data_IF_119948419244
#
_entry.id   IF_119948419244
#
_cell.length_a   1.000
_cell.length_b   1.000
_cell.length_c   1.000
_cell.angle_alpha   90.00
_cell.angle_beta   90.00
_cell.angle_gamma   90.00
#
_symmetry.space_group_name_H-M   'P 1'
#
loop_
_entity.id
_entity.type
_entity.pdbx_description
1 polymer ?
#
# COMPACT_ATOMS: atom_id res chain seq x y z
N UNK A 1 -11.29 10.04 -13.88
CA UNK A 1 -11.19 8.82 -15.36
C UNK A 1 -11.78 9.26 -16.38
N UNK A 2 -13.26 9.80 -16.28
CA UNK A 2 -14.10 9.98 -16.68
C UNK A 2 -14.42 11.19 -17.27
N UNK A 3 -13.37 12.47 -16.56
CA UNK A 3 -13.25 13.55 -16.36
C UNK A 3 -14.67 14.48 -15.62
N UNK A 4 -15.79 13.90 -15.09
CA UNK A 4 -16.94 14.61 -15.12
C UNK A 4 -16.70 15.13 -13.59
N UNK A 5 -15.95 15.10 -12.77
CA UNK A 5 -15.55 15.67 -11.79
C UNK A 5 -14.23 16.26 -11.70
N UNK A 6 -14.10 17.47 -10.97
CA UNK A 6 -12.71 17.97 -10.38
C UNK A 6 -11.77 17.09 -9.35
N UNK A 7 -10.67 17.46 -8.64
CA UNK A 7 -9.86 16.95 -7.68
C UNK A 7 -10.36 17.43 -6.27
N UNK A 8 -12.23 18.60 -6.75
CA UNK A 8 -12.46 18.60 -4.97
C UNK A 8 -13.98 17.88 -5.55
N UNK A 9 -13.90 17.09 -6.33
CA UNK A 9 -15.51 16.17 -6.57
C UNK A 9 -16.59 17.28 -6.28
N UNK A 10 -16.14 18.55 -7.49
CA UNK A 10 -17.13 19.28 -7.84
C UNK A 10 -17.37 18.86 -9.37
N UNK A 11 -18.49 19.10 -9.79
CA UNK A 11 -18.52 19.16 -11.49
C UNK A 11 -17.89 20.06 -12.78
N UNK A 12 -17.29 19.38 -13.13
CA UNK A 12 -16.77 20.00 -13.99
C UNK A 12 -17.60 20.66 -15.89
N UNK A 13 -17.18 21.52 -16.26
CA UNK A 13 -18.42 21.55 -17.90
C UNK A 13 -18.90 20.84 -18.45
N UNK A 14 -18.20 19.28 -18.50
CA UNK A 14 -18.29 18.29 -18.71
C UNK A 14 -19.49 17.88 -18.31
N UNK A 15 -18.68 17.52 -16.94
CA UNK A 15 -20.08 16.68 -15.79
C UNK A 15 -21.70 17.50 -15.67
N UNK A 16 -21.17 18.63 -16.03
CA UNK A 16 -22.59 19.49 -15.67
C UNK A 16 -23.35 19.25 -16.89
N UNK A 17 -22.47 19.25 -18.72
CA UNK A 17 -23.38 18.51 -19.35
C UNK A 17 -24.28 17.23 -19.25
N UNK A 18 -23.24 16.22 -18.63
CA UNK A 18 -23.65 14.95 -18.62
C UNK A 18 -24.35 14.52 -17.80
N UNK A 19 -24.88 15.40 -16.78
CA UNK A 19 -26.02 15.44 -15.85
C UNK A 19 -27.15 15.70 -16.25
N UNK A 20 -27.40 16.27 -17.38
CA UNK A 20 -28.70 16.40 -18.44
C UNK A 20 -29.16 15.32 -19.14
N UNK A 21 -28.34 13.84 -19.09
CA UNK A 21 -28.47 12.72 -19.72
C UNK A 21 -29.09 12.01 -18.64
N UNK A 22 -30.62 10.87 -19.09
CA UNK A 22 -30.96 10.31 -18.57
C UNK A 22 -30.09 8.76 -18.91
N UNK A 23 -29.19 9.15 -18.34
CA UNK A 23 -28.32 7.42 -18.57
C UNK A 23 -26.80 7.75 -17.75
N UNK A 24 -26.32 6.48 -17.48
CA UNK A 24 -25.31 6.16 -16.74
C UNK A 24 -23.98 7.27 -17.23
N UNK A 25 -23.22 7.68 -16.24
CA UNK A 25 -22.38 8.94 -16.50
C UNK A 25 -21.31 8.82 -17.08
N UNK A 26 -21.02 7.45 -17.52
CA UNK A 26 -19.69 6.91 -18.63
C UNK A 26 -20.47 6.80 -20.10
N UNK A 27 -21.46 6.68 -20.00
CA UNK A 27 -22.75 6.75 -21.62
C UNK A 27 -23.27 7.88 -21.73
N UNK A 28 -23.43 8.79 -21.01
CA UNK A 28 -23.66 10.28 -20.76
C UNK A 28 -22.35 10.88 -21.69
N UNK A 29 -21.05 10.67 -21.09
CA UNK A 29 -19.73 11.35 -21.78
C UNK A 29 -19.52 11.01 -22.71
N UNK A 30 -20.06 9.61 -23.66
CA UNK A 30 -19.77 8.90 -24.80
C UNK A 30 -20.65 10.13 -25.62
N UNK A 31 -22.11 10.05 -25.16
CA UNK A 31 -23.28 10.82 -25.64
C UNK A 31 -22.82 12.38 -26.25
N UNK A 32 -22.00 13.50 -25.13
CA UNK A 32 -21.08 14.68 -25.13
C UNK A 32 -20.13 14.53 -26.60
N UNK A 33 -19.26 13.39 -26.19
CA UNK A 33 -18.22 13.63 -27.31
C UNK A 33 -18.27 12.80 -28.51
N UNK A 34 -19.80 12.26 -28.52
CA UNK A 34 -19.56 11.57 -30.41
C UNK A 34 -19.11 12.93 -31.12
N UNK A 35 -19.95 14.13 -30.58
CA UNK A 35 -19.88 14.87 -31.78
C UNK A 35 -18.49 15.47 -32.38
N UNK A 36 -16.93 15.01 -31.28
CA UNK A 36 -15.62 14.91 -31.90
C UNK A 36 -15.68 14.19 -32.95
N UNK A 37 -16.80 12.89 -33.45
CA UNK A 37 -16.82 12.05 -34.71
C UNK A 37 -17.50 11.91 -35.43
N UNK A 38 -18.38 13.23 -35.06
CA UNK A 38 -19.56 12.91 -36.30
C UNK A 38 -20.46 11.80 -36.04
N UNK A 39 -21.11 11.26 -34.62
CA UNK A 39 -21.24 10.15 -34.66
C UNK A 39 -21.95 10.32 -33.87
N UNK A 40 -23.18 11.33 -33.18
CA UNK A 40 -23.77 11.75 -32.29
C UNK A 40 -25.64 10.60 -32.70
N UNK A 41 -26.29 10.55 -33.91
CA UNK A 41 -27.13 9.66 -34.09
C UNK A 41 -27.11 7.82 -33.63
N UNK A 42 -25.36 7.61 -34.02
CA UNK A 42 -24.91 6.37 -33.65
C UNK A 42 -24.76 6.36 -32.29
N UNK A 43 -24.14 7.56 -31.98
CA UNK A 43 -24.10 7.03 -30.33
C UNK A 43 -25.24 7.17 -29.56
N UNK A 44 -26.44 7.50 -29.96
CA UNK A 44 -26.97 7.27 -29.10
C UNK A 44 -28.38 5.79 -29.78
N UNK A 45 -27.97 5.41 -30.68
CA UNK A 45 -28.02 3.76 -31.09
C UNK A 45 -27.34 3.00 -29.73
N UNK A 46 -26.31 3.65 -29.70
CA UNK A 46 -25.09 2.18 -28.90
C UNK A 46 -25.74 2.54 -27.71
N UNK A 47 -25.63 4.10 -26.97
CA UNK A 47 -26.61 4.15 -25.71
C UNK A 47 -27.85 3.25 -24.97
N UNK A 48 -28.84 3.16 -26.18
CA UNK A 48 -29.86 2.62 -25.93
C UNK A 48 -29.70 1.23 -25.64
N UNK A 49 -28.60 0.46 -27.01
CA UNK A 49 -28.25 -1.15 -26.68
C UNK A 49 -27.35 -1.19 -25.32
N UNK A 50 -26.84 -0.41 -24.82
CA UNK A 50 -25.91 -0.54 -23.00
C UNK A 50 -26.97 -0.57 -22.37
N UNK A 51 -28.27 0.60 -22.56
CA UNK A 51 -29.37 0.30 -21.58
C UNK A 51 -30.23 -1.21 -21.63
N UNK A 52 -30.02 -1.92 -22.69
CA UNK A 52 -30.52 -3.44 -22.44
C UNK A 52 -30.12 -4.11 -21.59
N UNK A 53 -30.77 -4.51 -20.47
CA UNK A 53 -30.53 -5.17 -19.33
C UNK A 53 -30.43 -6.59 -19.91
N UNK A 54 -30.78 -7.26 -20.78
CA UNK A 54 -30.57 -8.60 -21.41
C UNK A 54 -29.76 -9.35 -22.84
N UNK A 55 -28.80 -7.72 -23.07
CA UNK A 55 -27.78 -7.99 -24.10
C UNK A 55 -26.96 -8.64 -24.24
N UNK A 56 -26.49 -9.89 -23.60
CA UNK A 56 -25.48 -10.65 -23.98
C UNK A 56 -24.64 -10.50 -25.29
N UNK A 57 -24.85 -9.69 -25.94
CA UNK A 57 -24.65 -9.72 -27.39
C UNK A 57 -23.03 -9.78 -27.48
N UNK A 58 -22.38 -10.12 -28.29
CA UNK A 58 -20.67 -10.35 -28.23
C UNK A 58 -20.09 -9.45 -29.11
N UNK A 59 -20.65 -9.21 -30.04
CA UNK A 59 -20.38 -8.01 -31.00
C UNK A 59 -21.67 -6.76 -30.53
N UNK A 60 -20.96 -5.50 -30.15
CA UNK A 60 -22.05 -4.36 -30.30
C UNK A 60 -22.44 -3.77 -31.18
N UNK A 61 -21.14 -4.01 -32.26
CA UNK A 61 -21.38 -3.45 -34.02
C UNK A 61 -22.42 -3.62 -35.07
N UNK A 62 -22.52 -5.77 -34.49
CA UNK A 62 -23.48 -6.66 -35.18
C UNK A 62 -24.96 -6.59 -34.36
N UNK A 63 -24.64 -6.58 -32.96
CA UNK A 63 -26.10 -6.17 -32.65
C UNK A 63 -27.13 -4.70 -32.71
N UNK A 64 -25.97 -3.69 -32.97
CA UNK A 64 -26.64 -2.46 -33.26
C UNK A 64 -26.88 -2.17 -35.08
N UNK A 65 -26.25 -3.16 -36.20
CA UNK A 65 -26.49 -3.02 -37.65
C UNK A 65 -27.46 -3.98 -37.60
N UNK A 66 -27.71 -4.89 -36.76
CA UNK A 66 -29.22 -5.50 -36.84
C UNK A 66 -30.63 -4.94 -36.62
N UNK A 67 -30.02 -3.88 -35.18
CA UNK A 67 -31.58 -3.22 -34.77
C UNK A 67 -31.51 -2.13 -35.71
N UNK A 68 -31.15 -1.51 -35.88
CA UNK A 68 -30.76 -0.27 -37.24
C UNK A 68 -31.74 -0.97 -38.65
N UNK A 69 -31.17 -1.69 -38.99
CA UNK A 69 -31.84 -2.30 -40.36
C UNK A 69 -33.19 -3.01 -39.57
N UNK A 70 -34.01 -3.45 -38.55
CA UNK A 70 -35.19 -3.91 -38.28
C UNK A 70 -35.68 -3.14 -37.26
N UNK A 71 -36.10 -2.33 -37.20
CA UNK A 71 -36.36 -1.58 -35.27
C UNK A 71 -37.26 -2.12 -35.32
N UNK A 72 -38.23 -2.46 -35.74
CA UNK A 72 -39.89 -2.96 -35.54
C UNK A 72 -39.25 -4.00 -34.61
N UNK A 73 -38.90 -4.75 -34.89
CA UNK A 73 -38.16 -6.22 -34.04
C UNK A 73 -37.40 -5.97 -32.76
N UNK A 74 -37.09 -4.52 -32.35
CA UNK A 74 -36.40 -3.78 -31.02
C UNK A 74 -37.14 -2.95 -30.42
N UNK A 75 -38.35 -3.23 -30.43
CA UNK A 75 -39.31 -1.84 -30.10
C UNK A 75 -38.77 -1.08 -28.72
N UNK A 76 -38.81 -2.10 -28.06
CA UNK A 76 -37.91 -0.82 -26.68
C UNK A 76 -36.62 -0.31 -26.87
N UNK A 77 -35.61 -0.69 -27.73
CA UNK A 77 -34.45 -0.48 -28.17
C UNK A 77 -35.02 1.10 -28.89
N UNK A 78 -35.47 0.93 -29.94
CA UNK A 78 -35.69 2.01 -30.85
C UNK A 78 -36.65 3.25 -30.22
N UNK A 79 -37.56 2.65 -29.23
CA UNK A 79 -37.83 3.86 -28.45
C UNK A 79 -37.40 4.84 -27.62
N UNK A 80 -35.77 3.87 -26.97
CA UNK A 80 -34.50 4.55 -26.30
C UNK A 80 -34.33 5.23 -27.08
N UNK A 81 -33.54 5.02 -28.51
CA UNK A 81 -32.68 5.67 -28.92
C UNK A 81 -33.00 6.99 -29.78
N UNK A 82 -34.60 6.84 -29.96
CA UNK A 82 -35.03 7.91 -30.65
C UNK A 82 -35.31 9.18 -29.04
N UNK A 83 -35.82 8.58 -28.44
CA UNK A 83 -35.25 9.66 -27.06
C UNK A 83 -34.61 10.08 -27.26
N UNK A 84 -33.21 9.52 -26.60
CA UNK A 84 -31.86 10.30 -27.03
C UNK A 84 -31.63 11.08 -27.91
N UNK A 85 -31.98 10.74 -29.24
CA UNK A 85 -31.51 11.37 -30.23
C UNK A 85 -32.55 12.72 -30.51
N UNK A 86 -33.50 12.77 -29.88
CA UNK A 86 -34.53 13.68 -29.88
C UNK A 86 -34.07 14.92 -28.52
N UNK A 87 -33.39 14.16 -27.95
CA UNK A 87 -32.60 14.88 -26.34
C UNK A 87 -31.44 15.87 -27.45
N UNK A 88 -30.45 14.88 -27.99
CA UNK A 88 -29.26 15.38 -28.67
C UNK A 88 -29.50 16.10 -30.51
N UNK A 89 -31.19 16.10 -30.54
CA UNK A 89 -31.12 17.21 -31.62
C UNK A 89 -30.93 16.63 -32.86
N UNK A 90 -30.99 15.60 -33.02
CA UNK A 90 -30.21 14.79 -34.17
C UNK A 90 -31.46 13.52 -34.42
N UNK A 91 -31.62 12.95 -35.95
CA UNK A 91 -32.57 12.08 -36.69
C UNK A 91 -31.59 10.92 -36.61
N UNK A 92 -31.99 9.85 -35.71
CA UNK A 92 -31.77 8.48 -35.54
C UNK A 92 -31.27 7.69 -37.27
N UNK A 93 -32.26 8.36 -37.81
CA UNK A 93 -32.16 7.54 -39.13
C UNK A 93 -30.89 8.13 -39.90
N UNK A 94 -30.16 9.18 -39.50
CA UNK A 94 -29.00 9.84 -39.96
C UNK A 94 -27.32 9.05 -39.65
N UNK A 95 -27.34 7.94 -38.58
CA UNK A 95 -27.03 7.31 -37.72
C UNK A 95 -26.12 6.40 -39.14
N UNK A 96 -24.89 6.47 -39.19
CA UNK A 96 -24.00 5.82 -40.31
C UNK A 96 -23.30 4.77 -39.35
N UNK A 97 -23.50 3.16 -39.86
CA UNK A 97 -22.41 2.25 -39.05
C UNK A 97 -20.87 2.61 -39.29
N UNK A 98 -20.24 2.94 -38.24
CA UNK A 98 -18.84 2.88 -38.19
C UNK A 98 -18.13 2.25 -36.81
N UNK A 99 -17.12 1.44 -37.06
CA UNK A 99 -16.56 0.91 -35.69
C UNK A 99 -16.59 1.63 -34.88
N UNK A 100 -16.96 0.74 -33.22
CA UNK A 100 -17.95 1.35 -31.96
C UNK A 100 -16.59 1.66 -31.35
N UNK A 101 -15.51 0.80 -31.39
CA UNK A 101 -14.65 1.22 -30.53
C UNK A 101 -14.42 2.30 -30.13
N UNK A 102 -14.03 3.48 -31.09
CA UNK A 102 -13.76 4.87 -30.83
C UNK A 102 -14.85 5.21 -29.75
N UNK A 103 -15.86 5.23 -30.28
CA UNK A 103 -17.30 5.82 -29.16
C UNK A 103 -17.18 5.01 -27.57
N UNK A 104 -17.26 3.60 -27.91
CA UNK A 104 -16.95 2.67 -26.69
C UNK A 104 -15.44 3.23 -25.79
N UNK A 105 -14.83 3.68 -26.12
CA UNK A 105 -13.29 4.18 -25.51
C UNK A 105 -13.95 5.31 -24.71
N UNK A 106 -14.63 6.21 -24.98
CA UNK A 106 -15.25 7.19 -23.99
C UNK A 106 -15.92 6.51 -23.14
N UNK A 107 -16.72 6.27 -23.64
CA UNK A 107 -17.49 5.59 -22.23
C UNK A 107 -16.53 4.27 -21.40
N UNK A 108 -15.81 3.70 -21.55
CA UNK A 108 -14.99 2.80 -20.46
C UNK A 108 -13.52 2.67 -20.87
N UNK A 109 -12.98 3.94 -20.75
CA UNK A 109 -11.50 4.50 -20.88
C UNK A 109 -10.66 3.49 -19.72
N UNK A 110 -10.92 3.24 -18.67
CA UNK A 110 -10.57 2.01 -18.14
C UNK A 110 -10.52 0.71 -18.43
N UNK A 111 -10.98 0.64 -19.56
CA UNK A 111 -11.31 -1.24 -19.66
C UNK A 111 -11.02 -1.30 -21.50
N UNK A 112 -9.86 -0.05 -21.72
CA UNK A 112 -8.84 -0.13 -22.84
C UNK A 112 -8.26 -1.10 -22.79
N UNK A 113 -8.23 -2.43 -24.00
CA UNK A 113 -6.92 -3.51 -23.71
C UNK A 113 -5.98 -3.50 -24.94
N UNK A 114 -4.94 -3.91 -24.08
CA UNK A 114 -3.57 -4.18 -24.93
C UNK A 114 -3.43 -5.83 -25.27
N UNK A 115 -3.67 -6.02 -26.26
CA UNK A 115 -2.97 -7.88 -26.43
C UNK A 115 -1.51 -7.79 -26.17
N UNK A 116 -1.76 -9.39 -24.63
CA UNK A 116 -0.11 -9.69 -24.59
C UNK A 116 0.29 -11.06 -24.96
N UNK A 117 -0.42 -12.01 -25.08
CA UNK A 117 -0.51 -13.16 -26.32
C UNK A 117 -2.27 -12.95 -26.69
N UNK A 118 -2.50 -14.01 -27.76
CA UNK A 118 -3.92 -14.02 -28.09
C UNK A 118 -5.00 -14.69 -27.19
N UNK A 119 -6.07 -14.27 -27.00
CA UNK A 119 -6.69 -14.03 -26.33
C UNK A 119 -6.91 -13.82 -25.17
N UNK A 120 -5.59 -12.85 -24.89
CA UNK A 120 -5.34 -12.36 -23.17
C UNK A 120 -5.08 -10.96 -23.52
N UNK A 121 -5.74 -9.74 -23.05
CA UNK A 121 -5.36 -8.78 -22.68
C UNK A 121 -5.29 -7.97 -21.32
N UNK A 122 -4.17 -7.14 -21.19
CA UNK A 122 -4.55 -5.86 -20.10
C UNK A 122 -4.88 -4.66 -20.40
N UNK A 123 -5.77 -4.07 -20.15
CA UNK A 123 -6.87 -3.33 -19.49
C UNK A 123 -5.65 -2.06 -18.73
N UNK A 124 -6.37 -0.68 -18.91
CA UNK A 124 -5.93 0.31 -18.59
C UNK A 124 -6.11 0.49 -17.23
N UNK A 125 -6.73 -0.41 -16.56
CA UNK A 125 -6.47 -0.15 -15.17
C UNK A 125 -5.93 -1.19 -14.03
N UNK A 126 -5.14 -1.77 -15.28
CA UNK A 126 -3.41 -3.42 -14.88
C UNK A 126 -3.98 -4.27 -14.54
N UNK A 127 -6.04 -4.53 -14.82
CA UNK A 127 -6.01 -5.72 -14.88
C UNK A 127 -6.04 -6.72 -16.20
N UNK A 128 -5.95 -7.94 -15.60
CA UNK A 128 -6.18 -8.96 -17.08
C UNK A 128 -7.54 -9.66 -17.20
N UNK A 129 -7.24 -9.75 -18.53
CA UNK A 129 -8.99 -10.45 -19.14
C UNK A 129 -8.44 -11.09 -19.67
N UNK A 130 -9.11 -12.07 -20.42
CA UNK A 130 -9.33 -13.42 -21.15
C UNK A 130 -10.72 -13.95 -22.35
N UNK A 131 -10.63 -14.09 -23.92
CA UNK A 131 -11.32 -14.61 -24.57
C UNK A 131 -10.99 -15.48 -25.17
N UNK A 132 -11.85 -16.74 -25.13
CA UNK A 132 -11.44 -17.96 -25.63
C UNK A 132 -11.05 -17.38 -27.11
N UNK A 133 -9.85 -18.36 -27.70
CA UNK A 133 -8.96 -18.10 -28.88
C UNK A 133 -9.78 -18.10 -30.25
N UNK A 134 -11.48 -18.54 -30.16
CA UNK A 134 -12.23 -18.80 -31.41
C UNK A 134 -13.03 -17.51 -31.69
N UNK A 135 -12.66 -16.41 -30.61
CA UNK A 135 -13.16 -15.46 -31.29
C UNK A 135 -12.44 -14.28 -32.27
N UNK A 136 -13.02 -13.60 -32.66
CA UNK A 136 -12.49 -12.86 -33.47
C UNK A 136 -11.75 -11.57 -32.98
N UNK A 137 -12.06 -10.82 -31.56
CA UNK A 137 -11.35 -10.39 -31.06
C UNK A 137 -10.27 -10.62 -30.50
N UNK A 138 -9.89 -12.17 -30.26
CA UNK A 138 -8.86 -12.63 -29.14
C UNK A 138 -7.66 -12.43 -30.32
N UNK A 139 -7.59 -11.89 -31.24
CA UNK A 139 -6.53 -11.80 -32.37
C UNK A 139 -5.95 -10.06 -32.72
N UNK A 140 -6.99 -9.47 -31.86
CA UNK A 140 -6.78 -8.07 -31.67
C UNK A 140 -5.73 -7.60 -31.12
N UNK A 141 -4.87 -6.27 -31.92
CA UNK A 141 -4.09 -5.75 -30.92
C UNK A 141 -4.71 -5.08 -29.73
N UNK A 142 -5.68 -4.39 -29.94
CA UNK A 142 -6.22 -3.98 -28.97
C UNK A 142 -7.67 -3.71 -29.06
N UNK A 143 -8.23 -3.59 -27.87
CA UNK A 143 -10.03 -3.86 -27.47
C UNK A 143 -10.59 -2.86 -26.82
N UNK A 144 -12.17 -2.46 -26.66
CA UNK A 144 -12.76 -2.22 -25.51
C UNK A 144 -13.77 -3.07 -24.82
N UNK A 145 -13.07 -3.67 -23.58
CA UNK A 145 -14.05 -4.53 -23.04
C UNK A 145 -15.49 -3.89 -22.42
N UNK A 146 -16.85 -4.35 -22.80
CA UNK A 146 -17.47 -3.42 -22.45
C UNK A 146 -18.28 -4.11 -21.35
N UNK A 147 -18.48 -5.49 -21.70
CA UNK A 147 -18.55 -6.05 -20.21
C UNK A 147 -18.22 -7.36 -19.76
N UNK A 148 -18.19 -7.69 -18.86
CA UNK A 148 -16.90 -8.28 -17.78
C UNK A 148 -17.65 -9.77 -17.16
N UNK A 149 -17.53 -10.67 -16.85
CA UNK A 149 -17.75 -11.74 -15.53
C UNK A 149 -16.58 -12.27 -15.23
N UNK A 150 -16.97 -11.72 -13.74
CA UNK A 150 -15.87 -11.74 -12.51
C UNK A 150 -16.50 -13.15 -12.14
N UNK A 151 -15.66 -14.42 -13.06
CA UNK A 151 -16.01 -15.33 -12.44
C UNK A 151 -14.53 -15.58 -10.62
N UNK A 152 -15.42 -16.38 -10.03
CA UNK A 152 -14.56 -16.22 -8.54
C UNK A 152 -13.21 -17.26 -8.93
N UNK A 153 -12.05 -16.30 -9.27
CA UNK A 153 -10.92 -16.96 -9.67
C UNK A 153 -10.20 -15.51 -10.26
N UNK A 154 -8.82 -15.24 -10.19
CA UNK A 154 -8.06 -14.07 -10.81
C UNK A 154 -8.44 -13.52 -12.63
N UNK A 155 -9.13 -14.24 -12.89
CA UNK A 155 -9.13 -13.73 -14.58
C UNK A 155 -10.70 -13.70 -14.94
N UNK A 156 -10.84 -12.55 -15.10
CA UNK A 156 -12.41 -11.70 -15.74
C UNK A 156 -12.52 -12.36 -17.18
N UNK A 157 -13.21 -12.94 -17.45
CA UNK A 157 -14.05 -12.98 -19.27
C UNK A 157 -14.23 -11.57 -19.15
N UNK A 158 -14.19 -11.25 -20.88
CA UNK A 158 -14.55 -10.42 -21.58
C UNK A 158 -15.80 -11.38 -21.96
N UNK A 159 -17.42 -10.77 -21.89
CA UNK A 159 -18.38 -10.97 -22.36
C UNK A 159 -18.90 -10.35 -23.93
N UNK A 160 -18.74 -8.92 -23.78
CA UNK A 160 -18.78 -8.38 -24.53
C UNK A 160 -17.98 -7.02 -25.05
N UNK A 161 -17.24 -7.16 -26.42
CA UNK A 161 -16.36 -5.64 -26.51
C UNK A 161 -16.10 -5.66 -27.91
N UNK A 162 -15.27 -4.37 -28.58
CA UNK A 162 -14.84 -4.16 -29.76
C UNK A 162 -13.61 -3.74 -29.95
N UNK A 163 -13.24 -3.99 -31.05
CA UNK A 163 -11.66 -3.98 -31.89
C UNK A 163 -11.69 -2.47 -32.01
N UNK A 164 -10.25 -1.87 -31.42
CA UNK A 164 -9.95 -0.12 -31.21
C UNK A 164 -8.78 -0.43 -31.96
N UNK A 165 -8.21 0.91 -32.95
CA UNK A 165 -7.27 0.73 -33.77
C UNK A 165 -6.22 1.54 -33.00
N UNK A 166 -4.88 1.32 -33.44
CA UNK A 166 -3.63 2.23 -32.63
C UNK A 166 -4.30 3.82 -33.25
N UNK A 167 -4.93 3.98 -34.18
CA UNK A 167 -4.71 5.24 -34.78
C UNK A 167 -5.99 6.34 -34.51
N UNK A 168 -7.11 5.40 -33.26
CA UNK A 168 -8.01 5.57 -32.62
C UNK A 168 -8.05 6.05 -31.60
N UNK A 169 -6.70 5.27 -30.78
CA UNK A 169 -6.52 5.51 -29.32
C UNK A 169 -5.41 6.64 -29.09
N UNK A 170 -4.58 6.92 -30.44
CA UNK A 170 -3.89 8.20 -30.38
C UNK A 170 -4.68 9.17 -30.52
N UNK A 171 -5.33 9.01 -31.51
CA UNK A 171 -6.52 10.51 -31.45
C UNK A 171 -7.63 10.59 -30.67
N UNK A 172 -8.17 9.93 -29.78
CA UNK A 172 -8.96 9.59 -28.10
C UNK A 172 -7.82 10.17 -27.45
N UNK A 173 -6.51 9.67 -27.14
CA UNK A 173 -5.33 10.32 -25.84
C UNK A 173 -4.17 10.74 -26.56
N UNK A 174 -4.29 11.61 -26.66
CA UNK A 174 -2.96 12.38 -27.87
C UNK A 174 -1.74 12.40 -26.53
N UNK A 175 -1.93 12.47 -25.23
CA UNK A 175 -1.04 12.74 -24.56
C UNK A 175 -0.11 10.95 -23.92
N UNK A 176 -0.90 9.98 -25.02
CA UNK A 176 -0.05 8.36 -25.27
C UNK A 176 1.20 9.13 -25.78
N UNK A 177 0.80 9.75 -27.11
CA UNK A 177 2.26 9.65 -27.46
C UNK A 177 3.35 10.27 -27.41
N UNK A 178 3.31 10.91 -26.46
CA UNK A 178 4.30 11.59 -25.05
C UNK A 178 5.13 10.84 -24.23
N UNK A 179 6.46 10.69 -24.40
CA UNK A 179 7.31 9.89 -24.00
C UNK A 179 7.69 10.33 -22.33
N UNK A 180 7.14 9.04 -21.24
CA UNK A 180 7.33 9.79 -19.85
C UNK A 180 8.14 8.59 -19.50
N UNK A 181 9.20 9.05 -18.45
CA UNK A 181 10.04 8.65 -17.84
C UNK A 181 9.20 7.51 -16.46
N UNK A 182 9.63 6.50 -16.97
CA UNK A 182 9.07 5.07 -15.93
C UNK A 182 10.73 4.72 -15.59
N UNK A 183 10.61 4.63 -13.85
CA UNK A 183 11.36 3.87 -13.12
C UNK A 183 10.32 2.97 -12.43
N UNK A 184 11.18 1.40 -12.09
CA UNK A 184 10.38 0.57 -11.89
C UNK A 184 11.80 0.11 -10.78
N UNK A 185 11.49 -1.20 -10.11
CA UNK A 185 12.13 -1.39 -9.16
C UNK A 185 12.57 -3.15 -9.81
N UNK A 186 13.16 -3.80 -10.47
CA UNK A 186 12.80 -4.85 -11.06
C UNK A 186 13.55 -6.25 -9.84
N UNK A 187 12.63 -6.68 -9.84
CA UNK A 187 12.74 -7.80 -8.71
C UNK A 187 13.81 -8.96 -8.90
N UNK A 188 13.49 -9.41 -10.28
CA UNK A 188 14.69 -10.47 -11.13
C UNK A 188 16.00 -10.10 -11.15
N UNK A 189 16.30 -8.76 -11.44
CA UNK A 189 17.43 -8.14 -11.40
C UNK A 189 18.16 -7.44 -10.27
N UNK A 190 17.39 -7.48 -9.14
CA UNK A 190 17.85 -6.53 -8.18
C UNK A 190 18.18 -5.19 -8.08
N UNK A 191 17.76 -4.33 -9.07
CA UNK A 191 18.10 -3.10 -9.51
C UNK A 191 17.15 -1.93 -10.10
N UNK A 192 16.92 -1.04 -9.85
CA UNK A 192 16.27 0.27 -11.05
C UNK A 192 16.43 -0.35 -12.27
N UNK A 193 15.27 0.05 -12.97
CA UNK A 193 15.05 0.11 -14.07
C UNK A 193 14.24 1.22 -14.70
N UNK A 194 14.97 2.13 -15.89
CA UNK A 194 14.47 2.80 -16.56
C UNK A 194 14.22 2.63 -17.61
N UNK A 195 12.99 3.10 -17.89
CA UNK A 195 12.35 3.12 -19.23
C UNK A 195 11.38 4.32 -19.72
N UNK A 196 11.61 5.03 -20.96
CA UNK A 196 10.92 6.09 -21.31
C UNK A 196 9.49 5.23 -22.21
N UNK A 197 8.42 5.66 -21.98
CA UNK A 197 7.45 4.70 -22.12
C UNK A 197 6.19 5.52 -23.18
N UNK A 198 5.94 5.35 -24.08
CA UNK A 198 4.37 6.01 -24.16
C UNK A 198 3.24 4.75 -23.49
N UNK A 199 2.17 5.43 -22.62
CA UNK A 199 1.70 4.56 -22.07
C UNK A 199 0.22 5.38 -21.52
N UNK A 200 -0.86 4.59 -21.38
CA UNK A 200 -1.92 5.04 -21.28
C UNK A 200 -2.72 4.15 -20.10
N UNK A 201 -2.52 4.28 -18.94
CA UNK A 201 -2.63 3.54 -17.50
C UNK A 201 -1.71 2.61 -17.49
N UNK A 202 -2.54 1.26 -17.59
CA UNK A 202 -1.66 -0.48 -17.48
C UNK A 202 -1.19 -0.82 -19.20
N UNK A 203 -1.42 0.31 -20.14
CA UNK A 203 -1.41 0.11 -21.48
C UNK A 203 0.14 0.70 -21.76
N UNK A 204 1.18 0.07 -22.53
CA UNK A 204 2.27 0.12 -22.76
C UNK A 204 2.35 0.08 -24.45
N UNK A 205 2.67 1.04 -25.00
CA UNK A 205 2.40 1.15 -26.19
C UNK A 205 3.26 1.00 -27.26
N UNK A 206 4.63 2.05 -26.50
CA UNK A 206 6.28 1.48 -27.31
C UNK A 206 7.24 1.78 -25.75
N UNK A 207 7.96 1.33 -25.56
CA UNK A 207 8.90 1.56 -24.53
C UNK A 207 10.35 1.54 -25.19
N UNK A 208 11.43 2.86 -24.67
CA UNK A 208 12.92 2.55 -24.62
C UNK A 208 13.81 3.07 -23.98
N UNK A 209 14.82 2.57 -23.42
CA UNK A 209 15.45 2.41 -22.47
C UNK A 209 15.80 3.98 -21.93
N UNK A 210 15.93 4.19 -20.68
CA UNK A 210 16.29 5.30 -19.94
C UNK A 210 17.63 5.88 -19.61
N UNK A 211 18.50 6.82 -20.49
CA UNK A 211 20.17 6.18 -19.70
C UNK A 211 20.29 6.86 -18.80
N UNK A 212 19.73 7.88 -18.43
CA UNK A 212 19.26 8.74 -16.78
C UNK A 212 18.40 8.87 -16.39
N UNK A 213 18.26 8.43 -14.96
CA UNK A 213 17.38 7.92 -14.40
C UNK A 213 16.89 9.77 -13.47
N UNK A 214 15.68 10.23 -13.51
CA UNK A 214 15.15 11.34 -12.98
C UNK A 214 15.09 11.05 -11.48
N UNK A 215 15.98 11.49 -10.31
CA UNK A 215 16.12 11.59 -9.09
C UNK A 215 14.59 11.37 -8.29
N UNK A 216 13.84 12.30 -8.52
CA UNK A 216 11.97 11.90 -8.52
C UNK A 216 11.94 10.79 -8.76
N UNK A 217 11.91 10.08 -10.16
CA UNK A 217 11.00 8.59 -10.61
C UNK A 217 11.93 7.54 -9.66
N UNK A 218 13.57 7.75 -9.18
CA UNK A 218 14.07 6.82 -8.74
C UNK A 218 13.81 6.75 -7.41
N UNK A 219 13.47 7.81 -6.54
CA UNK A 219 12.79 7.96 -5.17
C UNK A 219 11.53 7.33 -5.23
N UNK A 220 10.44 7.70 -6.26
CA UNK A 220 9.49 6.84 -6.02
C UNK A 220 9.26 5.24 -6.24
N UNK A 221 10.26 4.90 -7.27
CA UNK A 221 10.49 3.88 -7.26
C UNK A 221 11.25 2.76 -6.38
N UNK A 222 12.00 3.33 -5.31
CA UNK A 222 12.16 3.30 -4.50
C UNK A 222 11.06 2.87 -2.88
N UNK A 223 10.57 4.05 -2.71
CA UNK A 223 9.51 4.26 -2.19
C UNK A 223 8.57 2.92 -2.50
N UNK A 224 7.95 2.77 -3.43
CA UNK A 224 7.40 1.76 -4.20
C UNK A 224 7.71 0.01 -3.60
N UNK A 225 9.38 0.05 -4.00
CA UNK A 225 9.89 -1.08 -3.96
C UNK A 225 9.76 -1.83 -2.29
N UNK A 226 10.23 -0.63 -1.23
CA UNK A 226 9.53 -0.64 0.13
C UNK A 226 8.45 -0.98 0.70
N UNK A 227 7.62 -0.39 -0.45
CA UNK A 227 6.24 -0.81 0.15
C UNK A 227 5.83 -2.73 0.25
N UNK A 228 6.37 -2.93 -1.29
CA UNK A 228 6.36 -4.15 -1.36
C UNK A 228 7.41 -5.04 -0.79
N UNK A 229 8.20 -4.60 -0.45
CA UNK A 229 9.24 -5.42 1.32
C UNK A 229 9.01 -4.92 2.02
N UNK A 230 8.65 -4.77 2.77
CA UNK A 230 8.67 -3.81 3.87
C UNK A 230 10.07 -4.71 5.27
N UNK A 231 9.92 -5.63 5.12
CA UNK A 231 11.27 -6.50 5.91
C UNK A 231 12.17 -5.59 5.70
N UNK A 232 12.97 -4.82 4.86
CA UNK A 232 14.24 -3.97 4.04
C UNK A 232 14.16 -2.82 5.42
N UNK A 233 13.29 -2.70 5.81
CA UNK A 233 12.90 -1.09 6.61
C UNK A 233 12.94 -1.39 8.07
N UNK A 234 12.39 -2.66 8.39
CA UNK A 234 12.59 -2.95 9.67
C UNK A 234 13.17 -3.91 10.80
N UNK A 235 14.58 -3.54 10.37
CA UNK A 235 15.59 -4.06 11.61
C UNK A 235 15.26 -3.55 12.82
N UNK A 236 16.17 -4.24 13.88
CA UNK A 236 16.26 -4.49 15.01
C UNK A 236 16.42 -3.17 15.80
N UNK A 237 16.86 -2.27 15.56
CA UNK A 237 17.20 -0.88 15.99
C UNK A 237 15.90 -0.19 15.61
N UNK A 238 14.87 -0.11 14.16
CA UNK A 238 13.93 0.15 14.52
C UNK A 238 12.40 -0.13 15.07
N UNK A 239 13.05 -1.80 15.14
CA UNK A 239 11.72 -2.23 15.93
C UNK A 239 11.55 -1.73 17.63
N UNK A 240 12.87 -1.93 17.90
CA UNK A 240 13.42 -0.94 19.44
C UNK A 240 12.77 0.30 19.57
N UNK A 241 12.94 1.10 18.33
CA UNK A 241 12.27 2.32 18.30
C UNK A 241 10.89 2.70 18.34
N UNK A 242 9.93 1.62 17.44
CA UNK A 242 8.30 1.17 17.21
C UNK A 242 8.28 0.73 18.92
N UNK A 243 8.50 -0.51 19.42
CA UNK A 243 8.17 -0.59 20.86
C UNK A 243 8.73 0.37 21.82
N UNK A 244 9.03 0.93 21.70
CA UNK A 244 9.23 2.68 23.09
C UNK A 244 7.92 3.72 22.58
N UNK A 245 7.75 4.19 21.17
CA UNK A 245 6.35 4.37 20.50
C UNK A 245 5.21 3.99 21.03
N UNK A 246 5.36 2.48 20.54
CA UNK A 246 4.09 1.70 20.52
C UNK A 246 3.23 1.73 22.19
N UNK A 247 4.53 1.84 23.28
CA UNK A 247 4.49 2.05 24.65
C UNK A 247 3.82 3.27 25.27
N UNK A 248 4.49 4.44 24.26
CA UNK A 248 3.60 5.97 24.87
C UNK A 248 2.65 5.86 24.61
N UNK A 249 2.16 5.75 22.90
CA UNK A 249 0.99 5.68 22.30
C UNK A 249 0.07 4.87 23.40
N UNK A 250 0.73 3.69 24.05
CA UNK A 250 -0.30 2.98 24.38
C UNK A 250 -0.98 3.84 26.22
N UNK A 251 -0.10 4.45 26.45
CA UNK A 251 0.00 5.04 28.12
C UNK A 251 -0.64 6.56 27.93
N UNK A 252 0.04 6.99 26.82
CA UNK A 252 -0.74 8.86 26.81
C UNK A 252 -1.45 9.04 25.76
N UNK A 253 -1.87 7.73 24.93
CA UNK A 253 -2.76 8.18 23.55
C UNK A 253 -2.22 9.08 22.26
N UNK A 254 -3.43 9.58 22.07
CA UNK A 254 -3.08 10.37 20.77
C UNK A 254 -2.00 11.66 20.70
N UNK A 255 -1.54 11.91 22.10
CA UNK A 255 -0.56 12.70 21.80
C UNK A 255 0.83 12.25 20.93
N UNK A 256 0.83 11.14 20.89
CA UNK A 256 2.45 10.75 20.57
C UNK A 256 2.03 9.79 18.71
N UNK A 257 2.83 10.27 18.00
CA UNK A 257 2.74 9.18 16.35
C UNK A 257 2.34 8.28 16.32
N UNK A 258 1.32 7.62 15.38
CA UNK A 258 1.53 5.92 15.42
C UNK A 258 2.90 5.75 14.16
N UNK A 259 3.68 5.22 14.74
CA UNK A 259 4.21 4.43 14.50
C UNK A 259 4.24 2.86 14.11
N UNK A 260 2.98 2.47 14.29
CA UNK A 260 2.95 0.35 13.76
C UNK A 260 3.30 0.42 11.84
N UNK A 261 3.77 -0.20 11.76
CA UNK A 261 4.43 -0.59 10.58
C UNK A 261 3.58 -0.29 9.16
N UNK A 262 1.79 -0.07 8.95
CA UNK A 262 0.96 0.44 8.42
C UNK A 262 1.20 1.99 7.89
N UNK A 263 0.93 2.60 9.23
CA UNK A 263 1.24 3.88 9.36
C UNK A 263 2.39 4.15 8.78
N UNK A 264 3.92 3.72 8.55
CA UNK A 264 5.25 3.96 8.50
C UNK A 264 5.44 3.68 7.25
N UNK A 265 4.76 2.85 6.47
CA UNK A 265 5.04 2.33 4.89
C UNK A 265 4.14 3.55 4.53
N UNK A 266 2.60 3.92 4.73
CA UNK A 266 1.74 5.11 4.16
C UNK A 266 2.42 6.33 4.02
N UNK A 267 3.66 6.90 5.10
CA UNK A 267 4.36 8.10 5.23
C UNK A 267 5.57 8.12 5.06
N UNK A 268 6.32 7.02 3.92
CA UNK A 268 7.42 6.80 3.88
C UNK A 268 7.78 8.24 2.91
N UNK A 269 6.71 9.00 2.39
CA UNK A 269 7.29 10.33 1.59
C UNK A 269 7.97 11.20 2.82
N UNK A 270 6.72 11.41 3.58
CA UNK A 270 7.18 12.24 4.42
C UNK A 270 8.28 12.50 5.14
N UNK A 271 8.73 10.84 6.19
CA UNK A 271 10.07 10.74 6.83
C UNK A 271 11.25 10.08 6.26
N UNK A 272 11.08 9.33 5.30
CA UNK A 272 12.15 8.47 4.41
C UNK A 272 12.50 9.29 3.09
N UNK A 273 11.93 9.61 2.38
CA UNK A 273 12.12 10.46 0.76
C UNK A 273 12.88 11.65 1.12
N UNK A 274 13.39 12.18 1.92
CA UNK A 274 14.12 13.42 2.13
C UNK A 274 15.59 13.31 1.98
N UNK A 275 15.76 11.73 2.60
CA UNK A 275 16.95 11.03 2.67
C UNK A 275 17.37 10.47 1.88
N UNK A 276 16.64 10.14 0.69
CA UNK A 276 16.84 9.10 -0.58
C UNK A 276 17.43 9.21 -1.47
N UNK A 277 18.44 11.00 -1.19
CA UNK A 277 19.04 11.89 -2.52
C UNK A 277 20.16 10.71 -2.79
N UNK A 278 20.39 10.57 -4.26
CA UNK A 278 21.89 9.45 -4.65
C UNK A 278 21.79 8.25 -4.08
N UNK A 279 20.28 7.65 -3.57
CA UNK A 279 19.88 6.22 -3.34
C UNK A 279 19.68 5.45 -4.46
N UNK A 280 20.32 4.45 -5.04
CA UNK A 280 19.73 3.74 -6.45
C UNK A 280 19.79 2.05 -5.97
N UNK A 281 19.84 1.85 -4.69
CA UNK A 281 19.49 0.38 -4.66
C UNK A 281 19.02 0.35 -3.07
N UNK A 282 18.40 -0.70 -2.97
CA UNK A 282 17.46 -0.64 -1.63
C UNK A 282 18.28 -1.54 -0.90
N UNK A 283 19.83 -1.84 -1.02
CA UNK A 283 20.89 -2.31 0.19
C UNK A 283 21.37 -1.35 0.62
N UNK A 284 21.38 0.25 -0.01
CA UNK A 284 21.58 1.45 0.00
C UNK A 284 20.98 1.86 1.17
N UNK A 285 19.56 1.78 1.38
CA UNK A 285 18.23 1.68 2.99
C UNK A 285 18.75 1.55 3.60
N UNK A 286 18.95 0.00 3.31
CA UNK A 286 19.50 -0.84 5.11
C UNK A 286 20.51 -0.39 6.07
N UNK A 287 21.45 0.41 5.16
CA UNK A 287 22.70 1.23 5.82
C UNK A 287 22.69 2.22 6.15
N UNK A 288 20.81 3.03 6.00
CA UNK A 288 20.72 4.58 6.37
C UNK A 288 20.57 4.47 8.02
N UNK A 289 20.55 5.31 9.13
CA UNK A 289 20.40 5.32 9.99
C UNK A 289 18.69 5.81 10.63
N UNK A 290 17.56 4.72 9.75
CA UNK A 290 16.46 5.22 9.82
C UNK A 290 15.87 5.90 10.81
N UNK A 291 16.29 4.66 12.14
CA UNK A 291 15.83 5.45 13.34
C UNK A 291 15.97 6.74 13.80
N UNK A 292 17.09 7.11 13.26
CA UNK A 292 17.51 8.69 13.37
C UNK A 292 16.74 9.57 12.68
N UNK A 293 16.20 9.36 11.34
CA UNK A 293 15.35 9.81 10.60
C UNK A 293 14.04 10.19 11.01
N UNK A 294 13.45 8.72 11.64
CA UNK A 294 12.26 8.90 12.37
C UNK A 294 12.03 9.95 13.68
N UNK A 295 13.12 9.86 14.41
CA UNK A 295 13.37 10.35 15.43
C UNK A 295 13.36 12.31 15.32
N UNK A 296 14.06 12.40 14.10
CA UNK A 296 13.80 13.81 13.44
C UNK A 296 12.51 13.82 13.18
N UNK A 297 11.40 13.64 12.81
CA UNK A 297 9.84 13.87 12.60
C UNK A 297 9.25 14.20 13.88
N UNK A 298 9.89 14.12 15.05
CA UNK A 298 9.02 14.71 16.62
C UNK A 298 9.72 16.21 16.43
N UNK A 299 10.53 16.46 16.02
CA UNK A 299 10.99 17.94 16.56
C UNK A 299 11.63 17.77 17.83
N UNK A 300 12.04 18.84 18.32
CA UNK A 300 13.46 18.62 19.48
C UNK A 300 12.96 18.46 20.97
N UNK A 301 11.51 18.98 21.05
CA UNK A 301 11.35 19.11 22.10
C UNK A 301 10.49 17.48 22.61
N UNK A 302 9.89 17.06 21.48
CA UNK A 302 9.31 16.26 21.72
C UNK A 302 10.10 14.46 21.79
N UNK A 303 11.11 14.70 20.86
CA UNK A 303 12.13 14.14 20.91
C UNK A 303 13.09 14.02 21.99
N UNK A 304 13.27 15.49 22.97
CA UNK A 304 13.36 14.97 24.11
C UNK A 304 13.16 14.07 25.40
N UNK A 305 11.38 14.48 25.62
CA UNK A 305 10.75 14.05 26.46
C UNK A 305 10.73 12.45 25.98
N UNK A 306 10.34 12.23 24.32
CA UNK A 306 10.54 10.80 24.50
C UNK A 306 11.95 9.86 24.64
N UNK A 307 13.15 10.50 24.74
CA UNK A 307 13.85 10.05 25.19
C UNK A 307 13.94 9.47 27.00
N UNK A 308 13.92 10.89 27.48
CA UNK A 308 13.23 10.31 29.12
C UNK A 308 12.47 9.55 29.42
N UNK A 309 11.18 9.38 28.74
CA UNK A 309 10.04 8.83 28.94
C UNK A 309 10.31 7.30 28.80
N UNK A 310 11.21 7.26 27.76
CA UNK A 310 11.76 5.88 27.47
C UNK A 310 13.01 5.40 27.18
N UNK A 311 13.72 5.20 28.05
CA UNK A 311 15.61 5.84 28.22
C UNK A 311 15.91 3.93 27.63
N UNK A 312 16.57 4.04 26.73
CA UNK A 312 17.31 3.25 26.10
C UNK A 312 17.88 1.90 27.66
N UNK A 313 18.87 2.78 28.25
CA UNK A 313 18.95 1.75 29.70
C UNK A 313 18.38 2.43 30.90
N UNK A 314 18.97 1.54 31.82
CA UNK A 314 18.47 1.86 33.56
C UNK A 314 19.87 1.04 33.81
N UNK A 315 20.07 2.36 35.13
CA UNK A 315 20.96 2.31 35.92
C UNK A 315 20.69 1.08 37.38
N UNK A 316 21.04 0.27 37.37
CA UNK A 316 21.13 -0.84 38.37
C UNK A 316 21.49 -0.87 39.56
N UNK A 317 21.36 -1.55 40.68
CA UNK A 317 21.95 -1.32 42.11
C UNK A 317 24.00 -1.34 42.09
N UNK A 318 23.80 -2.09 41.37
CA UNK A 318 25.59 -2.49 40.77
C UNK A 318 26.55 -1.59 40.15
N UNK A 319 25.28 -0.16 39.85
CA UNK A 319 26.06 0.80 38.61
C UNK A 319 26.42 0.63 38.01
N UNK A 320 26.05 -0.72 36.80
CA UNK A 320 26.18 -0.76 35.78
C UNK A 320 25.04 -0.34 35.04
N UNK A 321 24.54 0.42 33.35
CA UNK A 321 23.72 0.80 32.63
C UNK A 321 23.35 -0.75 31.91
N UNK A 322 21.92 -1.54 32.46
CA UNK A 322 21.34 -2.08 31.16
C UNK A 322 20.97 -2.00 30.49
N UNK A 323 20.52 -1.96 29.36
CA UNK A 323 19.53 -2.03 28.10
C UNK A 323 18.37 -3.20 28.28
N UNK A 324 16.74 -2.01 27.66
CA UNK A 324 15.80 -2.44 28.02
C UNK A 324 15.64 -2.85 26.94
N UNK A 325 14.92 -3.80 26.30
CA UNK A 325 14.22 -4.32 25.41
C UNK A 325 12.50 -3.71 25.58
N UNK A 326 12.56 -3.06 24.27
CA UNK A 326 10.92 -2.52 24.15
C UNK A 326 10.28 -3.48 22.62
N UNK A 327 10.89 -4.34 21.98
CA UNK A 327 10.22 -5.85 21.39
C UNK A 327 9.46 -6.28 21.68
N UNK A 328 8.61 -6.19 23.09
CA UNK A 328 7.61 -6.66 23.61
C UNK A 328 6.34 -5.85 23.63
N UNK A 329 6.56 -4.86 23.64
CA UNK A 329 5.62 -3.44 23.67
C UNK A 329 4.87 -3.13 22.59
N UNK A 330 5.48 -4.08 21.03
CA UNK A 330 5.04 -4.33 19.96
C UNK A 330 3.60 -5.04 20.09
N UNK A 331 3.83 -6.37 21.60
CA UNK A 331 2.44 -6.87 21.48
C UNK A 331 1.94 -6.51 22.89
N UNK A 332 1.86 -4.78 23.25
CA UNK A 332 1.21 -5.05 24.82
C UNK A 332 1.28 -5.27 25.94
N UNK A 333 3.04 -5.94 25.39
CA UNK A 333 4.01 -6.37 26.85
C UNK A 333 4.61 -5.15 27.26
N UNK A 334 5.33 -5.29 28.47
CA UNK A 334 6.21 -4.40 28.98
C UNK A 334 7.45 -4.70 28.49
N UNK A 335 8.16 -3.70 28.98
CA UNK A 335 9.72 -3.16 28.35
C UNK A 335 10.30 -4.49 29.19
N UNK A 336 11.06 -4.96 28.80
CA UNK A 336 12.07 -6.37 29.38
C UNK A 336 13.57 -5.62 29.62
N UNK A 337 14.11 -5.80 31.36
CA UNK A 337 14.76 -5.66 31.79
C UNK A 337 16.07 -6.98 32.41
N UNK A 338 16.84 -7.37 31.34
CA UNK A 338 17.68 -8.89 31.75
C UNK A 338 18.92 -8.46 32.07
N UNK A 339 19.31 -8.63 33.83
CA UNK A 339 20.43 -8.59 34.32
C UNK A 339 20.74 -10.12 35.51
N UNK A 340 21.43 -10.20 35.83
CA UNK A 340 22.10 -11.13 36.75
C UNK A 340 21.61 -11.03 38.12
N UNK A 341 20.96 -11.55 38.53
CA UNK A 341 20.42 -11.74 39.83
C UNK A 341 21.38 -10.81 40.86
N UNK A 342 22.51 -11.28 41.06
CA UNK A 342 23.22 -10.41 41.63
C UNK A 342 23.51 -8.46 41.64
N UNK A 343 23.30 -8.24 40.38
CA UNK A 343 23.22 -6.90 39.59
C UNK A 343 21.78 -6.15 40.55
N UNK A 344 20.67 -6.72 40.81
CA UNK A 344 19.72 -6.30 41.23
C UNK A 344 19.55 -6.24 43.21
N UNK A 345 20.68 -7.09 43.83
CA UNK A 345 20.61 -7.05 44.91
C UNK A 345 20.26 -5.60 45.83
N UNK A 346 19.72 -5.02 47.19
CA UNK A 346 19.20 -4.15 47.45
C UNK A 346 18.38 -2.86 46.60
N UNK A 347 17.67 -3.90 45.17
CA UNK A 347 16.76 -3.18 44.76
C UNK A 347 15.26 -3.53 45.72
N UNK A 348 14.52 -2.76 45.92
CA UNK A 348 13.72 -2.74 46.92
C UNK A 348 12.17 -2.53 46.14
N UNK A 349 11.89 -2.05 44.83
CA UNK A 349 11.03 -1.26 44.25
C UNK A 349 11.18 -1.72 42.67
N UNK A 350 10.15 -2.47 42.07
CA UNK A 350 10.62 -2.71 40.59
C UNK A 350 10.58 -1.17 39.76
N UNK A 351 11.70 -1.50 39.22
CA UNK A 351 11.73 -0.36 38.32
C UNK A 351 11.03 -0.17 37.27
N UNK A 352 10.83 1.53 37.37
CA UNK A 352 9.40 1.39 35.53
C UNK A 352 10.24 2.53 35.06
N UNK A 353 9.45 3.11 33.74
CA UNK A 353 9.47 3.78 32.58
C UNK A 353 8.55 4.60 32.78
N UNK A 354 7.84 5.88 31.88
CA UNK A 354 7.33 6.14 31.57
C UNK A 354 6.53 7.10 32.79
N UNK A 355 7.53 8.21 33.07
CA UNK A 355 7.25 8.36 34.72
C UNK A 355 7.05 7.88 35.53
N UNK A 356 7.26 6.53 35.77
CA UNK A 356 6.68 5.81 37.05
C UNK A 356 5.28 4.77 36.60
N UNK A 357 4.82 4.92 35.36
CA UNK A 357 3.54 4.54 35.10
C UNK A 357 3.68 3.02 34.53
N UNK A 358 4.63 2.62 33.70
CA UNK A 358 4.74 1.53 33.51
C UNK A 358 6.09 0.45 34.38
N UNK A 359 5.71 -0.41 35.11
CA UNK A 359 6.56 -1.28 35.76
C UNK A 359 7.27 -2.19 34.81
N UNK A 360 8.81 -1.87 34.86
CA UNK A 360 9.66 -2.88 33.85
C UNK A 360 9.30 -4.62 34.08
N UNK A 361 9.43 -5.86 32.91
CA UNK A 361 9.21 -6.60 33.31
C UNK A 361 10.94 -7.24 33.72
N UNK A 362 11.34 -7.78 35.08
CA UNK A 362 12.42 -7.99 35.08
C UNK A 362 12.72 -9.08 35.10
N UNK A 363 13.97 -9.99 34.36
CA UNK A 363 14.23 -10.59 33.62
C UNK A 363 15.45 -10.93 34.73
N UNK A 364 15.40 -11.63 35.89
CA UNK A 364 16.72 -12.12 36.80
C UNK A 364 17.47 -13.23 36.30
N UNK A 365 18.60 -13.49 35.81
CA UNK A 365 19.78 -14.32 35.46
C UNK A 365 20.49 -15.04 36.17
N UNK A 366 20.81 -16.07 36.08
CA UNK A 366 21.71 -16.80 36.70
C UNK A 366 23.19 -16.21 36.46
N UNK A 367 24.25 -16.46 36.77
CA UNK A 367 25.82 -16.16 36.52
C UNK A 367 26.13 -16.77 35.06
N UNK A 368 25.57 -17.70 34.47
CA UNK A 368 25.50 -17.97 33.29
C UNK A 368 24.68 -17.54 32.26
N UNK A 369 23.76 -16.68 32.74
CA UNK A 369 22.65 -15.77 31.61
C UNK A 369 21.33 -16.49 31.57
N UNK A 370 21.15 -17.51 32.58
CA UNK A 370 19.99 -18.34 32.22
C UNK A 370 19.14 -17.83 32.81
N UNK A 371 17.54 -17.80 32.60
CA UNK A 371 16.70 -17.00 33.33
C UNK A 371 16.36 -18.52 34.82
N UNK A 372 16.43 -17.15 35.79
CA UNK A 372 15.85 -18.14 37.27
C UNK A 372 14.55 -17.14 37.55
N UNK A 373 14.12 -16.02 37.29
CA UNK A 373 12.84 -15.96 37.32
C UNK A 373 12.42 -14.36 36.31
N UNK A 374 11.04 -14.04 36.50
CA UNK A 374 10.60 -13.40 35.77
C UNK A 374 9.26 -12.70 36.55
N UNK A 375 9.51 -11.24 36.37
CA UNK A 375 8.68 -10.90 37.58
C UNK A 375 8.77 -9.01 36.85
N UNK A 376 7.33 -8.70 37.50
CA UNK A 376 7.46 -7.24 37.70
C UNK A 376 7.34 -6.76 39.32
N UNK A 377 7.03 -8.07 39.96
CA UNK A 377 6.87 -7.26 41.53
C UNK A 377 8.14 -8.29 41.65
N UNK A 378 9.33 -7.35 42.17
CA UNK A 378 10.62 -7.54 42.81
C UNK A 378 10.42 -7.64 44.05
N UNK A 379 9.68 -7.43 45.20
CA UNK A 379 9.38 -7.24 46.72
C UNK A 379 8.81 -9.06 46.94
N UNK A 380 7.98 -9.38 45.87
CA UNK A 380 7.13 -10.59 45.87
C UNK A 380 8.42 -11.86 46.37
N UNK A 381 9.19 -11.30 44.76
CA UNK A 381 9.98 -12.19 44.19
C UNK A 381 10.94 -12.18 45.71
N UNK A 382 11.50 -11.27 45.96
CA UNK A 382 12.37 -11.63 47.32
C UNK A 382 12.08 -12.14 48.39
N UNK A 383 10.55 -11.78 48.26
CA UNK A 383 9.99 -12.72 50.05
C UNK A 383 9.67 -14.05 49.58
N UNK A 384 9.59 -13.93 48.28
CA UNK A 384 8.98 -15.73 48.09
C UNK A 384 9.72 -16.86 47.26
N UNK A 385 10.31 -15.74 46.48
CA UNK A 385 11.07 -16.63 45.18
C UNK A 385 12.01 -16.93 45.38
N UNK A 386 12.90 -15.98 45.83
CA UNK A 386 14.58 -15.86 46.60
C UNK A 386 15.27 -16.90 47.18
N UNK A 387 14.27 -16.83 48.41
CA UNK A 387 14.78 -18.34 48.72
C UNK A 387 15.09 -19.56 48.49
N UNK A 388 14.32 -20.46 47.49
CA UNK A 388 14.18 -21.47 46.60
C UNK A 388 15.66 -21.21 45.43
N UNK A 389 15.50 -20.15 44.98
CA UNK A 389 16.40 -20.12 44.12
C UNK A 389 17.54 -19.36 44.81
N UNK A 390 18.16 -19.04 45.74
CA UNK A 390 19.05 -18.97 46.77
C UNK A 390 19.75 -20.57 46.52
N UNK A 391 18.86 -21.05 47.60
CA UNK A 391 19.29 -22.98 47.67
C UNK A 391 19.94 -23.18 46.58
N UNK A 392 19.45 -23.45 45.64
CA UNK A 392 19.40 -23.89 44.29
C UNK A 392 21.01 -23.80 43.27
N UNK A 393 21.04 -22.43 43.68
CA UNK A 393 22.12 -21.44 42.64
C UNK A 393 23.63 -22.02 43.80
N UNK A 394 22.83 -21.66 44.66
CA UNK A 394 24.55 -22.20 46.02
C UNK A 394 25.34 -22.94 45.61
N UNK A 395 24.53 -23.63 45.57
CA UNK A 395 25.15 -25.34 45.02
C UNK A 395 25.99 -25.36 43.20
N UNK A 396 25.46 -24.58 42.39
CA UNK A 396 25.69 -24.69 41.36
C UNK A 396 26.18 -23.67 40.89
N UNK A 397 26.78 -22.59 42.03
CA UNK A 397 27.42 -21.36 41.26
C UNK A 397 28.02 -21.14 42.69
N UNK A 398 29.06 -21.98 44.09
CA UNK A 398 29.06 -21.51 45.37
C UNK A 398 30.36 -20.74 45.25
N UNK A 399 31.04 -19.97 43.43
CA UNK A 399 31.52 -18.63 44.10
C UNK A 399 31.20 -17.47 43.31
N UNK A 400 29.72 -16.95 43.31
CA UNK A 400 28.87 -16.28 43.20
C UNK A 400 28.46 -15.97 44.77
N UNK A 401 28.21 -14.63 45.27
CA UNK A 401 27.56 -14.34 46.56
C UNK A 401 26.22 -14.71 45.95
N UNK A 402 25.66 -15.33 47.18
CA UNK A 402 24.29 -15.85 47.94
C UNK A 402 23.88 -15.29 49.03
N UNK A 403 23.68 -14.11 49.46
CA UNK A 403 22.96 -13.93 50.88
C UNK A 403 21.86 -14.03 51.15
N UNK A 404 21.54 -14.10 52.80
CA UNK A 404 20.74 -14.39 53.09
C UNK A 404 19.29 -13.27 53.22
N UNK A 405 20.03 -12.17 53.42
CA UNK A 405 19.25 -11.16 52.78
C UNK A 405 19.46 -10.39 51.97
N UNK A 406 19.18 -10.35 50.35
CA UNK A 406 19.50 -9.62 49.18
C UNK A 406 19.32 -8.28 48.91
N UNK A 407 17.95 -7.71 50.30
CA UNK A 407 18.37 -6.26 49.99
C UNK A 407 19.05 -5.31 50.88
N UNK A 408 19.92 -5.88 51.58
CA UNK A 408 21.00 -5.09 52.69
C UNK A 408 22.38 -5.47 52.28
N UNK A 409 22.67 -7.02 51.10
CA UNK A 409 23.22 -7.61 50.40
C UNK A 409 23.78 -6.57 49.19
N UNK A 410 25.41 -6.00 48.98
CA UNK A 410 25.84 -5.64 48.19
C UNK A 410 25.68 -5.87 46.76
N UNK A 411 24.89 -4.67 45.71
CA UNK A 411 24.95 -5.74 44.40
C UNK A 411 26.24 -5.69 43.50
N UNK A 412 26.82 -6.57 42.87
CA UNK A 412 27.84 -6.98 42.03
C UNK A 412 27.51 -7.75 40.69
N UNK A 413 28.27 -7.58 40.19
CA UNK A 413 28.54 -8.40 38.85
C UNK A 413 29.81 -9.50 38.69
N UNK A 414 30.37 -9.50 39.70
CA UNK A 414 31.49 -10.29 40.19
C UNK A 414 31.29 -11.41 41.02
N UNK A 415 32.16 -12.12 40.64
CA UNK A 415 32.40 -13.43 41.94
C UNK A 415 32.86 -12.72 44.06
N UNK A 416 32.66 -13.82 44.52
CA UNK A 416 33.37 -13.45 45.66
C UNK A 416 34.52 -12.95 45.96
N UNK A 417 35.58 -13.55 45.26
CA UNK A 417 37.06 -12.90 44.63
C UNK A 417 37.59 -12.03 44.78
N UNK A 418 36.37 -10.95 43.94
CA UNK A 418 36.58 -9.91 43.25
C UNK A 418 35.62 -8.76 43.92
N UNK A 419 35.08 -9.00 44.57
CA UNK A 419 34.23 -7.95 45.81
C UNK A 419 35.65 -7.71 46.84
#
# INVERSE_FOLDING_TARGET
QLGVLDHEHKLTPLGSRCAKWPVEPRVAVMLERASEFNAVPLACGVAALLEERDSNERSLHDALALRLRQPKRFPSWHREALRLAKRAGVALNDAVLVPLGPLLALAYPERLGQSIEPGKFRLANGKTVTLPLNDTLAHQAYIVAVALNSAAGDQARIISGEPLSLESLFSLYPGIRQWQPRVTWSQEQGRLIGEEVQAHGGLVIAKRPLADLPDEAVKQALLNALRQRPEQLFGDNLQQLRGRMALLSEHQGDEWPDWSKPALLASLESWLAPYLIGIKRLSQIEKLPLERYLLNSLGWEAQSEFEQLTPLTLEVPSGKQVGLDYLPCLSHRPPVLALKLQEAFGWQVTPSVVDGGVAVMVHLLSPARRPLQVTQDLVSFWQNGYPEVRKEMRGRYPKHPWPEDPLTAPATAHTKRKM
#
